data_IF_619013364510
#
_entry.id   IF_619013364510
#
_cell.length_a   1.000
_cell.length_b   1.000
_cell.length_c   1.000
_cell.angle_alpha   90.00
_cell.angle_beta   90.00
_cell.angle_gamma   90.00
#
_symmetry.space_group_name_H-M   'P 1'
#
loop_
_entity.id
_entity.type
_entity.pdbx_description
1 polymer ?
#
# COMPACT_ATOMS: atom_id res chain seq x y z
N UNK A 1 -8.51 -35.96 1.17
CA UNK A 1 -8.15 -35.00 1.66
C UNK A 1 -8.73 -33.62 2.71
N UNK A 2 -8.18 -33.02 3.43
CA UNK A 2 -8.65 -31.40 3.82
C UNK A 2 -9.41 -30.28 2.31
N UNK A 3 -8.09 -30.54 1.68
CA UNK A 3 -7.65 -29.85 0.96
C UNK A 3 -6.61 -29.92 0.10
N UNK A 4 -6.34 -29.12 -1.17
CA UNK A 4 -4.84 -29.43 -1.91
C UNK A 4 -4.47 -28.16 -2.29
N UNK A 5 -3.11 -28.65 -2.63
CA UNK A 5 -2.35 -27.27 -2.73
C UNK A 5 -1.32 -28.18 -4.38
N UNK A 6 -0.62 -27.21 -4.27
CA UNK A 6 0.28 -27.24 -6.13
C UNK A 6 1.70 -28.61 -5.42
N UNK A 7 1.87 -29.76 -6.04
CA UNK A 7 2.81 -30.41 -5.58
C UNK A 7 4.02 -30.28 -7.33
N UNK A 8 4.78 -31.15 -7.29
CA UNK A 8 5.90 -30.91 -8.41
C UNK A 8 6.96 -30.15 -8.66
N UNK A 9 7.25 -29.64 -7.36
CA UNK A 9 7.95 -28.21 -7.18
C UNK A 9 9.53 -28.21 -7.43
N UNK A 10 9.78 -27.25 -8.32
CA UNK A 10 11.41 -26.78 -8.25
C UNK A 10 12.25 -26.77 -6.71
N UNK A 11 13.13 -28.13 -6.82
CA UNK A 11 14.15 -28.24 -5.37
C UNK A 11 15.65 -27.99 -5.50
N UNK A 12 16.19 -27.42 -4.84
CA UNK A 12 17.50 -27.86 -5.17
C UNK A 12 18.06 -29.09 -5.43
N UNK A 13 17.62 -29.93 -5.61
CA UNK A 13 18.40 -31.22 -5.17
C UNK A 13 19.30 -31.79 -4.42
N UNK A 14 19.51 -30.80 -3.25
CA UNK A 14 20.60 -30.95 -2.32
C UNK A 14 19.89 -32.39 -1.47
N UNK A 15 21.05 -33.18 -1.08
CA UNK A 15 21.04 -34.88 -0.22
C UNK A 15 20.47 -35.65 -1.31
N UNK A 16 20.83 -35.63 -2.64
CA UNK A 16 20.16 -36.74 -3.97
C UNK A 16 18.85 -36.55 -4.54
N UNK A 17 18.18 -35.99 -4.17
CA UNK A 17 17.09 -35.71 -4.69
C UNK A 17 16.99 -35.20 -5.89
N UNK A 18 15.81 -35.53 -6.95
CA UNK A 18 15.84 -35.02 -8.10
C UNK A 18 15.09 -33.21 -7.87
N UNK A 19 15.48 -32.53 -8.85
CA UNK A 19 15.03 -31.26 -9.30
C UNK A 19 13.52 -31.15 -8.99
N UNK A 20 13.05 -31.69 -9.49
CA UNK A 20 11.57 -31.90 -9.41
C UNK A 20 11.02 -33.29 -8.38
N UNK A 21 10.37 -32.31 -6.76
CA UNK A 21 9.34 -32.91 -6.31
C UNK A 21 8.06 -33.04 -6.32
N UNK A 22 7.77 -34.17 -5.90
CA UNK A 22 6.48 -34.65 -6.44
C UNK A 22 5.82 -35.28 -5.14
N UNK A 23 4.23 -35.19 -4.95
CA UNK A 23 2.96 -35.92 -3.76
C UNK A 23 3.38 -35.03 -2.84
N UNK A 24 2.47 -35.57 -1.94
CA UNK A 24 1.65 -34.54 -1.00
C UNK A 24 2.52 -34.09 0.13
N UNK A 25 3.91 -34.87 0.03
CA UNK A 25 5.02 -34.10 0.71
C UNK A 25 5.32 -32.90 0.33
N UNK A 26 5.43 -32.77 -0.93
CA UNK A 26 5.46 -31.15 -1.36
C UNK A 26 4.13 -30.10 -1.30
N UNK A 27 3.24 -30.93 -1.72
CA UNK A 27 1.98 -30.01 -1.22
C UNK A 27 1.73 -29.07 -0.03
N UNK A 28 1.78 -30.01 1.10
CA UNK A 28 1.66 -29.75 2.46
C UNK A 28 2.81 -28.70 2.78
N UNK A 29 3.61 -28.10 2.66
CA UNK A 29 4.62 -27.09 3.27
C UNK A 29 4.13 -25.88 2.52
N UNK A 30 2.93 -25.87 1.08
CA UNK A 30 2.24 -24.64 0.50
C UNK A 30 1.31 -24.24 1.47
N UNK A 31 0.56 -25.10 1.64
CA UNK A 31 -0.72 -25.03 2.83
C UNK A 31 -0.03 -24.74 4.16
N UNK A 32 1.11 -24.92 4.66
CA UNK A 32 2.12 -24.51 5.71
C UNK A 32 2.02 -23.28 5.61
N UNK A 33 2.76 -22.80 4.59
CA UNK A 33 3.87 -21.47 4.55
C UNK A 33 2.17 -20.65 4.07
N UNK A 34 1.16 -20.91 3.84
CA UNK A 34 -0.14 -19.84 3.29
C UNK A 34 -0.61 -19.62 4.61
N UNK A 35 -0.74 -20.76 5.26
CA UNK A 35 -1.29 -20.48 6.86
C UNK A 35 -0.67 -19.66 7.65
N UNK A 36 1.07 -19.89 7.72
CA UNK A 36 1.74 -18.70 8.52
C UNK A 36 1.63 -17.20 8.29
N UNK A 37 0.99 -17.32 6.32
CA UNK A 37 0.62 -16.04 5.82
C UNK A 37 -0.14 -15.26 6.66
N UNK A 38 -1.36 -16.24 6.54
CA UNK A 38 -2.64 -16.00 7.31
C UNK A 38 -2.50 -15.49 8.74
N UNK A 39 -1.87 -16.08 9.67
CA UNK A 39 -1.34 -16.53 10.84
C UNK A 39 -0.61 -14.84 11.56
N UNK A 40 0.27 -14.44 10.24
CA UNK A 40 0.86 -13.11 10.45
C UNK A 40 -0.26 -12.20 10.62
N UNK A 41 -0.84 -12.13 8.88
CA UNK A 41 -2.27 -10.92 8.89
C UNK A 41 -2.78 -11.02 9.69
N UNK A 42 -3.23 -12.01 10.11
CA UNK A 42 -4.59 -11.45 11.67
C UNK A 42 -4.00 -12.27 13.13
N UNK A 43 -3.03 -11.96 13.81
CA UNK A 43 -2.05 -12.35 14.95
C UNK A 43 -2.85 -13.13 15.80
N UNK A 44 -4.33 -12.01 15.98
CA UNK A 44 -5.16 -12.95 16.84
C UNK A 44 -5.96 -14.41 16.69
N UNK A 45 -5.43 -15.05 15.54
CA UNK A 45 -5.89 -16.51 15.49
C UNK A 45 -4.35 -17.44 16.29
N UNK A 46 -3.68 -16.77 16.33
CA UNK A 46 -2.20 -17.37 17.45
C UNK A 46 -2.73 -17.67 18.15
N UNK A 47 -1.95 -18.92 19.27
CA UNK A 47 -2.30 -18.77 20.23
C UNK A 47 -1.70 -18.51 21.13
N UNK A 48 -2.28 -18.03 22.55
CA UNK A 48 -1.28 -17.97 23.63
C UNK A 48 -1.50 -16.24 24.27
N UNK A 49 -2.49 -15.80 23.73
CA UNK A 49 -3.19 -14.40 23.98
C UNK A 49 -4.03 -14.66 25.27
N UNK A 50 -3.67 -14.27 26.34
CA UNK A 50 -5.05 -13.51 27.06
C UNK A 50 -7.10 -13.75 27.06
N UNK A 51 -7.22 -15.16 27.27
CA UNK A 51 -8.87 -15.09 26.79
C UNK A 51 -8.92 -16.32 26.06
N UNK A 52 -7.34 -16.51 25.14
CA UNK A 52 -7.70 -17.59 23.87
C UNK A 52 -8.48 -19.03 23.92
N UNK A 53 -9.25 -18.82 22.77
CA UNK A 53 -9.68 -20.33 22.67
C UNK A 53 -8.94 -20.40 21.02
N UNK A 54 -8.10 -21.58 21.45
CA UNK A 54 -7.08 -22.06 20.37
C UNK A 54 -8.65 -23.17 19.23
N UNK A 55 -9.39 -23.59 20.25
CA UNK A 55 -10.31 -24.19 19.22
C UNK A 55 -11.08 -23.85 18.30
N UNK A 56 -11.65 -22.40 18.80
CA UNK A 56 -12.52 -21.46 17.77
C UNK A 56 -11.39 -20.88 16.76
N UNK A 57 -10.31 -20.56 17.05
CA UNK A 57 -9.12 -19.71 16.22
C UNK A 57 -8.76 -21.03 14.71
N UNK A 58 -8.25 -21.69 15.52
CA UNK A 58 -8.38 -22.95 14.21
C UNK A 58 -8.90 -23.09 13.51
N UNK A 59 -10.42 -23.65 14.30
CA UNK A 59 -11.26 -23.36 13.15
C UNK A 59 -12.04 -22.47 12.58
N UNK A 60 -11.27 -21.22 12.70
CA UNK A 60 -11.58 -20.19 11.96
C UNK A 60 -10.76 -20.11 10.84
N UNK A 61 -9.43 -20.25 10.74
CA UNK A 61 -8.75 -20.54 10.48
C UNK A 61 -8.40 -21.38 9.00
N UNK A 62 -9.03 -22.48 9.90
CA UNK A 62 -9.33 -23.79 8.91
C UNK A 62 -10.67 -23.29 8.14
N UNK A 63 -11.76 -22.82 8.31
CA UNK A 63 -12.83 -22.23 7.43
C UNK A 63 -12.53 -21.43 6.47
N UNK A 64 -11.73 -20.80 6.85
CA UNK A 64 -10.70 -19.62 5.65
C UNK A 64 -10.90 -20.20 4.82
N UNK A 65 -9.30 -21.51 5.28
CA UNK A 65 -8.99 -21.83 3.73
C UNK A 65 -9.78 -23.04 2.93
N UNK A 66 -10.95 -23.45 3.60
CA UNK A 66 -11.44 -24.77 3.38
C UNK A 66 -12.54 -23.84 2.61
N UNK A 67 -13.27 -22.78 2.82
CA UNK A 67 -14.56 -22.11 1.91
C UNK A 67 -14.13 -21.01 1.28
N UNK A 68 -12.53 -20.79 0.87
CA UNK A 68 -12.06 -19.70 -0.38
C UNK A 68 -11.17 -20.98 -1.01
N UNK A 69 -11.21 -22.12 -0.73
CA UNK A 69 -10.80 -22.77 -1.92
C UNK A 69 -11.36 -22.80 -3.22
N UNK A 70 -10.22 -22.95 -4.47
CA UNK A 70 -10.86 -23.36 -5.46
C UNK A 70 -11.37 -24.60 -5.92
N UNK A 71 -12.61 -24.79 -5.97
CA UNK A 71 -13.45 -25.99 -6.09
C UNK A 71 -13.01 -26.81 -7.65
N UNK A 72 -12.09 -28.22 -7.58
CA UNK A 72 -11.71 -28.65 -8.49
C UNK A 72 -12.88 -29.95 -8.49
N UNK A 73 -13.11 -30.56 -9.35
CA UNK A 73 -13.51 -32.04 -9.93
C UNK A 73 -14.99 -31.90 -9.88
N UNK A 74 -15.98 -32.56 -8.94
CA UNK A 74 -17.38 -32.72 -8.90
C UNK A 74 -17.62 -31.74 -8.28
N UNK A 75 -18.58 -30.96 -7.86
CA UNK A 75 -18.76 -29.27 -6.95
C UNK A 75 -19.28 -30.01 -5.68
N UNK A 76 -18.45 -29.74 -4.79
CA UNK A 76 -18.54 -29.43 -3.52
C UNK A 76 -17.52 -30.36 -2.80
N UNK A 77 -17.52 -30.35 -1.79
CA UNK A 77 -16.09 -31.46 -1.15
C UNK A 77 -15.99 -32.33 -1.51
N UNK A 78 -14.94 -33.26 -2.41
CA UNK A 78 -15.01 -34.78 -2.74
C UNK A 78 -13.45 -35.49 -2.01
N UNK A 79 -13.72 -36.91 -2.52
CA UNK A 79 -12.27 -37.46 -1.94
C UNK A 79 -11.02 -37.29 -2.52
N UNK A 80 -10.84 -36.34 -3.38
CA UNK A 80 -9.62 -36.47 -4.33
C UNK A 80 -9.33 -34.47 -4.11
N UNK A 81 -10.22 -33.57 -4.39
CA UNK A 81 -9.74 -32.28 -3.64
C UNK A 81 -9.68 -32.00 -2.73
N UNK A 82 -10.42 -32.54 -1.71
CA UNK A 82 -11.24 -32.19 -0.80
C UNK A 82 -11.60 -30.89 -0.73
N UNK A 83 -12.12 -29.88 -0.41
CA UNK A 83 -12.62 -28.16 -0.48
C UNK A 83 -11.95 -27.61 -1.90
N UNK A 84 -11.32 -28.26 -2.78
CA UNK A 84 -10.42 -27.47 -4.10
C UNK A 84 -9.10 -27.18 -3.66
N UNK A 85 -8.47 -26.62 -4.63
CA UNK A 85 -6.85 -26.15 -4.11
C UNK A 85 -6.94 -24.86 -3.54
N UNK A 86 -6.27 -24.69 -2.82
CA UNK A 86 -6.26 -23.30 -1.88
C UNK A 86 -5.93 -22.08 -2.81
N UNK A 87 -6.95 -21.16 -2.28
CA UNK A 87 -6.68 -19.55 -3.05
C UNK A 87 -6.24 -18.89 -1.92
N UNK A 88 -4.82 -18.40 -2.06
CA UNK A 88 -4.45 -17.79 -0.87
C UNK A 88 -4.89 -16.14 -0.65
N UNK A 89 -5.35 -15.53 -1.88
CA UNK A 89 -5.79 -14.21 -2.23
C UNK A 89 -6.92 -14.30 -1.49
N UNK A 90 -7.71 -15.42 -1.65
CA UNK A 90 -9.25 -15.00 -1.14
C UNK A 90 -9.32 -15.79 0.67
N UNK A 91 -8.70 -16.16 0.28
CA UNK A 91 -8.27 -16.68 2.06
C UNK A 91 -7.94 -15.54 2.94
N UNK A 92 -7.14 -14.76 2.16
CA UNK A 92 -6.55 -13.53 2.62
C UNK A 92 -7.51 -12.24 2.70
N UNK A 93 -8.48 -12.13 1.74
CA UNK A 93 -9.32 -11.34 2.06
C UNK A 93 -10.27 -11.85 2.78
N UNK A 94 -10.71 -12.75 3.04
CA UNK A 94 -11.86 -13.22 3.99
C UNK A 94 -11.75 -13.15 5.21
N UNK A 95 -9.96 -13.40 5.89
CA UNK A 95 -9.88 -13.25 7.21
C UNK A 95 -9.25 -12.14 7.50
N UNK A 96 -8.23 -11.46 7.14
CA UNK A 96 -7.51 -10.21 7.57
C UNK A 96 -8.92 -8.88 6.98
N UNK A 97 -9.10 -8.04 7.44
CA UNK A 97 -9.56 -6.69 7.46
C UNK A 97 -8.25 -6.38 6.04
N UNK A 98 -9.47 -5.57 5.14
CA UNK A 98 -9.12 -5.11 3.51
C UNK A 98 -7.68 -4.69 3.97
N UNK A 99 -6.78 -4.97 3.38
CA UNK A 99 -5.80 -4.69 3.24
C UNK A 99 -5.96 -3.58 2.30
N UNK A 100 -6.49 -2.24 3.15
CA UNK A 100 -5.99 -0.60 3.13
C UNK A 100 -4.45 -1.30 3.32
N UNK A 101 -3.92 -1.40 1.76
CA UNK A 101 -2.14 -1.32 2.20
C UNK A 101 -2.13 -0.27 3.43
N UNK A 102 -1.69 -1.04 4.60
CA UNK A 102 -1.00 -0.91 5.61
C UNK A 102 0.56 0.29 4.73
N UNK A 103 -0.11 1.50 4.90
CA UNK A 103 1.22 2.63 4.30
C UNK A 103 2.48 1.55 4.15
N UNK A 104 2.61 1.11 3.49
CA UNK A 104 4.22 0.30 3.51
C UNK A 104 5.37 0.95 3.63
N UNK A 105 5.45 0.98 5.39
CA UNK A 105 5.94 2.19 6.01
C UNK A 105 6.31 2.98 5.19
N UNK A 106 5.90 3.78 4.95
CA UNK A 106 6.57 5.32 3.84
C UNK A 106 7.54 5.36 4.31
N UNK A 107 8.72 4.73 3.89
CA UNK A 107 9.83 5.10 4.15
C UNK A 107 10.31 6.32 4.05
N UNK A 108 10.72 6.43 5.39
CA UNK A 108 11.15 8.04 5.47
C UNK A 108 11.52 8.60 4.22
N UNK A 109 11.34 9.69 3.55
CA UNK A 109 11.39 9.99 1.82
C UNK A 109 13.50 10.11 2.81
N UNK A 110 14.58 9.29 1.74
CA UNK A 110 15.57 9.35 1.66
C UNK A 110 16.35 10.66 1.63
N UNK A 111 17.13 11.26 2.48
CA UNK A 111 17.68 12.81 2.46
C UNK A 111 18.27 13.46 0.98
N UNK A 112 18.51 12.28 0.31
CA UNK A 112 18.69 12.46 -1.36
C UNK A 112 18.25 11.03 -2.19
N UNK A 113 18.40 11.66 -2.69
CA UNK A 113 17.57 9.96 -4.26
C UNK A 113 19.41 10.19 -4.92
N UNK A 114 20.03 9.48 -5.54
CA UNK A 114 21.40 9.48 -6.61
C UNK A 114 20.86 9.32 -7.81
N UNK A 115 21.26 10.10 -8.75
CA UNK A 115 21.39 9.62 -10.40
C UNK A 115 20.76 8.30 -10.45
N UNK A 116 19.71 7.65 -10.85
CA UNK A 116 19.84 6.14 -11.41
C UNK A 116 19.28 5.45 -10.10
N UNK A 117 18.46 5.88 -8.98
CA UNK A 117 17.78 5.46 -8.25
C UNK A 117 16.05 5.75 -8.71
N UNK A 118 15.56 4.66 -9.33
CA UNK A 118 14.32 4.92 -10.01
C UNK A 118 13.44 4.89 -9.24
N UNK A 119 13.25 4.04 -7.91
CA UNK A 119 12.21 3.76 -7.21
C UNK A 119 12.22 4.83 -5.97
N UNK A 120 13.61 5.79 -5.96
CA UNK A 120 13.39 6.85 -4.79
C UNK A 120 13.50 6.32 -3.37
N UNK A 121 14.08 4.96 -3.50
CA UNK A 121 14.72 3.98 -2.57
C UNK A 121 15.86 4.99 -1.52
N UNK A 122 16.80 5.41 -1.84
CA UNK A 122 17.90 5.90 -1.24
C UNK A 122 19.60 4.94 -2.28
N UNK A 123 19.32 4.09 -2.60
CA UNK A 123 20.15 3.26 -3.47
C UNK A 123 19.84 2.70 -4.72
N UNK A 124 21.06 2.35 -5.46
CA UNK A 124 21.07 1.77 -7.02
C UNK A 124 21.33 0.63 -6.66
N UNK A 125 20.12 -0.22 -7.39
CA UNK A 125 20.01 -1.94 -7.30
C UNK A 125 19.23 -2.26 -8.53
N UNK A 126 19.45 -3.77 -9.13
CA UNK A 126 18.78 -3.98 -9.86
C UNK A 126 17.16 -4.04 -9.97
N UNK A 127 16.57 -3.68 -9.01
CA UNK A 127 15.14 -2.97 -9.10
C UNK A 127 14.58 -1.75 -9.73
N UNK A 128 16.02 -1.19 -9.68
CA UNK A 128 15.97 0.34 -10.23
C UNK A 128 16.27 -0.08 -12.04
N UNK A 129 16.53 -0.98 -12.55
CA UNK A 129 16.57 -1.36 -13.52
C UNK A 129 15.66 -2.22 -14.23
N UNK A 130 14.74 -3.14 -13.29
CA UNK A 130 13.66 -3.91 -13.45
C UNK A 130 12.19 -2.55 -14.18
N UNK A 131 12.50 -1.55 -13.21
CA UNK A 131 11.57 -0.45 -13.65
C UNK A 131 11.84 0.10 -14.46
N UNK A 132 12.89 0.51 -15.23
CA UNK A 132 13.00 1.02 -16.27
C UNK A 132 12.48 -0.25 -17.27
N UNK A 133 12.80 -1.46 -17.34
CA UNK A 133 13.07 -2.09 -17.86
C UNK A 133 10.64 -2.50 -18.56
N UNK A 134 10.41 -2.45 -17.24
CA UNK A 134 8.42 -2.39 -17.39
C UNK A 134 8.32 -0.70 -17.87
N UNK A 135 8.79 0.04 -17.87
CA UNK A 135 8.66 0.81 -18.17
C UNK A 135 8.27 1.05 -19.71
N UNK A 136 9.80 0.76 -20.41
CA UNK A 136 10.05 0.50 -21.52
C UNK A 136 9.04 0.02 -22.31
N UNK A 137 8.22 -1.79 -21.98
CA UNK A 137 7.60 -2.45 -22.14
C UNK A 137 5.98 -1.41 -21.90
N UNK A 138 5.90 -0.39 -21.47
CA UNK A 138 4.38 0.02 -21.56
C UNK A 138 4.06 -0.38 -20.17
N UNK A 139 4.53 -1.39 -19.35
CA UNK A 139 3.76 -1.72 -17.94
C UNK A 139 3.88 -0.72 -16.72
N UNK A 140 2.80 -0.81 -16.08
CA UNK A 140 2.99 0.43 -15.06
C UNK A 140 3.36 0.02 -13.73
N UNK A 141 4.49 1.26 -13.96
CA UNK A 141 5.38 1.30 -13.06
C UNK A 141 4.91 1.81 -11.46
N UNK A 142 4.33 1.32 -10.07
CA UNK A 142 4.35 1.86 -8.87
C UNK A 142 5.61 2.44 -8.26
N UNK A 143 5.30 3.73 -7.94
CA UNK A 143 6.69 4.48 -7.50
C UNK A 143 6.16 4.89 -5.88
N UNK A 144 6.87 5.68 -4.82
CA UNK A 144 6.65 5.92 -3.63
C UNK A 144 6.05 7.25 -3.95
N UNK A 145 5.01 7.09 -2.68
CA UNK A 145 4.55 9.09 -3.09
C UNK A 145 5.50 10.23 -3.24
N UNK A 146 6.63 10.11 -2.29
CA UNK A 146 7.85 11.49 -2.74
C UNK A 146 8.68 10.92 -3.76
N UNK A 147 8.27 9.80 -4.66
CA UNK A 147 9.29 9.68 -6.17
C UNK A 147 8.57 10.91 -7.04
N UNK A 148 8.51 12.15 -6.93
CA UNK A 148 7.40 12.74 -8.21
C UNK A 148 8.03 12.47 -9.71
N UNK A 149 8.76 11.87 -10.08
CA UNK A 149 9.75 11.82 -11.64
C UNK A 149 10.13 10.72 -11.70
N UNK A 150 10.26 9.95 -12.66
CA UNK A 150 10.68 8.33 -13.37
C UNK A 150 11.82 8.81 -13.56
N UNK A 151 12.91 8.60 -12.80
CA UNK A 151 14.76 9.02 -13.39
C UNK A 151 15.16 7.82 -14.07
N UNK A 152 14.75 7.73 -15.05
CA UNK A 152 14.64 6.29 -15.44
C UNK A 152 15.96 6.14 -17.12
N UNK A 153 15.76 7.69 -17.33
CA UNK A 153 16.27 7.79 -18.80
C UNK A 153 18.26 8.39 -18.19
N UNK A 154 18.94 7.21 -18.28
CA UNK A 154 20.53 7.64 -17.67
C UNK A 154 21.24 7.65 -18.29
N UNK A 155 21.10 8.16 -19.65
CA UNK A 155 22.30 8.65 -20.40
C UNK A 155 21.27 10.36 -21.51
N UNK A 156 19.94 10.42 -20.69
CA UNK A 156 19.04 12.04 -21.34
C UNK A 156 19.51 12.28 -22.73
N UNK A 157 18.86 10.73 -23.32
CA UNK A 157 18.88 11.13 -24.60
C UNK A 157 16.95 11.51 -24.85
N UNK A 158 16.57 11.47 -23.61
CA UNK A 158 14.83 11.72 -23.52
C UNK A 158 13.97 10.35 -23.84
N UNK A 159 14.99 9.17 -24.09
CA UNK A 159 13.96 7.96 -24.00
C UNK A 159 14.41 6.91 -23.10
N UNK A 160 13.38 6.61 -22.32
CA UNK A 160 13.54 5.57 -21.42
C UNK A 160 13.33 4.36 -22.09
N UNK A 161 14.70 3.43 -22.37
CA UNK A 161 14.60 1.82 -23.01
C UNK A 161 15.20 1.13 -22.26
N UNK A 162 15.37 -0.26 -23.05
CA UNK A 162 16.50 -1.34 -22.39
C UNK A 162 18.15 -0.93 -22.28
N UNK A 163 18.56 0.38 -22.65
CA UNK A 163 20.15 0.85 -22.96
C UNK A 163 20.07 1.55 -21.69
N UNK A 164 19.14 2.03 -20.94
CA UNK A 164 19.15 2.73 -19.32
C UNK A 164 19.17 1.70 -18.51
N UNK A 165 18.20 0.89 -18.96
CA UNK A 165 18.04 -0.67 -17.40
C UNK A 165 19.87 -0.90 -18.17
N UNK A 166 20.22 -1.17 -18.60
CA UNK A 166 21.82 -1.97 -19.05
C UNK A 166 22.50 -0.98 -18.50
N UNK A 167 22.40 0.56 -18.45
CA UNK A 167 23.28 1.33 -17.82
C UNK A 167 23.08 1.25 -16.11
N UNK A 168 22.19 0.82 -16.33
CA UNK A 168 22.01 0.89 -14.25
C UNK A 168 22.41 -0.09 -14.35
N UNK A 169 22.49 -1.76 -14.39
CA UNK A 169 23.01 -3.07 -14.56
C UNK A 169 24.21 -3.21 -14.44
N UNK A 170 24.98 -2.10 -15.29
CA UNK A 170 26.26 -2.08 -15.39
C UNK A 170 26.98 -1.52 -14.02
N UNK A 171 26.47 -0.56 -13.81
CA UNK A 171 27.11 0.67 -12.36
C UNK A 171 26.82 -0.15 -11.08
N UNK A 172 25.94 -0.98 -10.93
CA UNK A 172 25.16 -2.17 -9.99
C UNK A 172 26.47 -3.42 -9.98
N UNK A 173 26.68 -3.80 -11.18
CA UNK A 173 28.00 -4.66 -11.37
C UNK A 173 29.06 -3.96 -10.60
N UNK A 174 29.45 -2.95 -11.13
CA UNK A 174 30.59 -1.94 -10.56
C UNK A 174 31.15 -1.58 -11.55
N UNK A 175 30.67 -1.78 -12.82
CA UNK A 175 30.95 -1.46 -14.48
C UNK A 175 30.50 -0.19 -14.91
N UNK A 176 32.08 0.68 -15.56
CA UNK A 176 31.97 2.15 -16.34
C UNK A 176 30.70 2.37 -16.69
N UNK A 177 30.33 3.75 -16.51
CA UNK A 177 28.87 3.96 -17.35
C UNK A 177 29.78 4.67 -18.07
N UNK A 178 29.35 4.73 -19.78
CA UNK A 178 29.09 6.29 -20.67
C UNK A 178 27.88 6.95 -20.66
N UNK A 179 27.97 8.14 -20.31
CA UNK A 179 26.81 8.77 -20.12
C UNK A 179 27.41 9.89 -20.96
N UNK A 180 26.45 10.60 -21.76
CA UNK A 180 26.54 11.76 -22.25
C UNK A 180 26.12 13.41 -21.91
N UNK A 181 27.01 14.11 -21.93
CA UNK A 181 26.84 15.28 -20.62
C UNK A 181 25.85 15.85 -21.78
N UNK A 182 24.58 17.01 -21.24
CA UNK A 182 24.73 16.90 -19.64
C UNK A 182 24.18 15.95 -18.91
N UNK A 183 24.26 15.01 -18.39
CA UNK A 183 23.66 14.09 -17.28
C UNK A 183 25.02 13.99 -16.20
N UNK A 184 24.16 13.84 -14.85
CA UNK A 184 25.00 13.44 -14.00
C UNK A 184 25.55 12.34 -13.98
N UNK A 185 26.43 12.21 -13.22
CA UNK A 185 27.35 10.72 -12.89
C UNK A 185 26.19 9.75 -12.15
N UNK A 186 25.97 8.66 -12.57
CA UNK A 186 24.83 7.53 -11.66
C UNK A 186 25.58 7.70 -10.49
N UNK A 187 24.76 7.47 -9.38
CA UNK A 187 24.83 7.48 -8.12
C UNK A 187 25.59 8.92 -7.35
N UNK A 188 25.38 9.66 -8.66
CA UNK A 188 25.59 11.79 -7.88
C UNK A 188 23.84 12.10 -7.38
N UNK A 189 24.13 12.44 -6.24
CA UNK A 189 23.19 13.69 -5.97
C UNK A 189 23.40 14.52 -6.97
N UNK A 190 22.05 15.41 -7.39
CA UNK A 190 22.61 16.25 -7.70
C UNK A 190 22.98 17.56 -6.26
N UNK A 191 24.56 18.15 -6.36
CA UNK A 191 24.30 19.38 -5.89
C UNK A 191 23.42 19.92 -6.22
N UNK A 192 22.55 20.81 -5.37
CA UNK A 192 21.66 22.16 -5.99
C UNK A 192 22.91 23.27 -6.58
N UNK A 193 23.16 23.39 -7.53
CA UNK A 193 23.58 24.48 -7.95
C UNK A 193 23.32 25.64 -7.28
N UNK A 194 23.24 26.40 -6.37
CA UNK A 194 23.24 27.50 -5.68
C UNK A 194 22.77 28.38 -6.85
N UNK A 195 22.05 29.04 -8.03
CA UNK A 195 21.94 29.69 -9.22
C UNK A 195 22.06 31.14 -8.29
N UNK A 196 22.80 31.96 -8.23
CA UNK A 196 22.75 33.20 -7.33
C UNK A 196 21.63 33.74 -7.07
N UNK A 197 21.30 33.78 -6.15
CA UNK A 197 19.40 34.66 -6.11
C UNK A 197 19.19 35.97 -6.77
N UNK A 198 18.54 36.17 -6.73
CA UNK A 198 18.11 37.34 -6.91
C UNK A 198 18.21 38.11 -5.86
N UNK A 199 18.54 39.42 -6.18
CA UNK A 199 19.16 40.29 -4.96
C UNK A 199 17.34 40.77 -4.92
N UNK A 200 17.35 40.93 -3.05
CA UNK A 200 15.72 41.46 -3.22
C UNK A 200 15.18 42.42 -3.55
N UNK A 201 14.01 42.29 -4.47
CA UNK A 201 13.47 43.53 -5.12
C UNK A 201 12.46 44.43 -3.59
N UNK A 202 12.76 45.79 -3.46
CA UNK A 202 12.13 46.49 -2.31
C UNK A 202 11.02 46.13 -2.14
N UNK A 203 10.37 45.97 -1.33
CA UNK A 203 9.13 45.50 -1.17
C UNK A 203 8.24 47.11 -1.28
N UNK A 204 7.28 47.05 -1.45
CA UNK A 204 6.13 48.11 -1.21
C UNK A 204 6.19 48.74 -0.20
N UNK A 205 5.95 49.51 0.08
CA UNK A 205 5.29 50.59 1.48
C UNK A 205 3.60 50.35 1.67
N UNK A 206 2.89 49.35 2.51
CA UNK A 206 1.65 49.46 2.58
C UNK A 206 1.32 50.67 2.82
N UNK A 207 0.24 51.20 1.66
CA UNK A 207 -0.54 52.49 1.93
C UNK A 207 -1.39 51.98 2.85
N UNK A 208 -1.76 53.20 4.24
CA UNK A 208 -2.65 53.44 5.06
C UNK A 208 -4.40 53.10 4.55
N UNK A 209 -4.92 51.93 5.29
CA UNK A 209 -5.97 51.53 5.02
C UNK A 209 -7.09 52.57 5.60
N UNK A 210 -8.15 53.08 5.01
CA UNK A 210 -9.39 54.00 5.40
C UNK A 210 -10.00 53.59 6.71
N UNK A 211 -9.95 54.55 7.40
CA UNK A 211 -11.06 53.98 8.81
C UNK A 211 -12.49 54.03 8.65
N UNK A 212 -12.90 52.70 9.07
CA UNK A 212 -14.30 52.63 8.48
C UNK A 212 -15.39 53.75 9.16
N UNK A 213 -16.60 54.16 8.49
CA UNK A 213 -17.75 55.00 8.95
C UNK A 213 -18.17 54.07 9.99
N UNK A 214 -18.89 55.05 10.51
CA UNK A 214 -19.66 54.15 11.61
C UNK A 214 -21.39 54.12 11.28
N UNK A 215 -21.68 53.03 11.47
CA UNK A 215 -22.88 52.74 11.26
C UNK A 215 -24.19 53.12 11.70
N UNK A 216 -25.06 53.96 11.09
CA UNK A 216 -26.35 54.34 11.57
C UNK A 216 -27.37 53.01 12.76
N UNK A 217 -27.21 53.87 14.06
CA UNK A 217 -28.07 52.89 15.17
C UNK A 217 -29.15 53.16 14.51
N UNK A 218 -30.22 51.67 14.53
CA UNK A 218 -31.48 51.35 14.29
C UNK A 218 -32.77 52.03 15.82
N UNK A 219 -33.37 52.61 15.71
CA UNK A 219 -34.31 52.96 16.52
C UNK A 219 -35.16 52.06 16.82
N UNK A 220 -35.66 51.90 18.36
CA UNK A 220 -36.31 50.94 18.78
C UNK A 220 -37.77 50.74 17.94
N UNK A 221 -38.32 49.54 17.82
CA UNK A 221 -39.53 49.10 17.56
C UNK A 221 -40.50 49.37 18.90
N UNK A 222 -41.91 49.98 19.06
CA UNK A 222 -42.60 49.62 20.00
C UNK A 222 -43.08 48.47 20.53
N UNK A 223 -43.64 47.59 21.68
CA UNK A 223 -43.60 46.52 21.92
C UNK A 223 -45.69 46.37 22.02
N UNK A 224 -45.76 46.41 21.03
CA UNK A 224 -47.56 45.69 21.30
C UNK A 224 -48.10 44.61 21.98
N UNK A 225 -48.35 45.45 23.43
CA UNK A 225 -49.85 44.46 23.95
C UNK A 225 -50.11 43.14 24.57
N UNK A 226 -50.41 42.85 25.86
CA UNK A 226 -50.50 41.80 26.12
C UNK A 226 -51.82 40.96 25.45
N UNK A 227 -51.98 39.51 25.25
CA UNK A 227 -53.19 38.69 25.22
C UNK A 227 -54.00 38.72 26.68
N UNK A 228 -55.47 38.40 26.29
CA UNK A 228 -56.17 37.76 27.14
C UNK A 228 -56.18 36.80 27.76
N UNK A 229 -56.56 36.50 28.96
CA UNK A 229 -56.77 35.28 29.35
C UNK A 229 -58.32 34.94 29.16
N UNK A 230 -58.33 33.43 28.98
CA UNK A 230 -59.44 32.83 29.79
C UNK A 230 -59.45 30.84 29.84
N UNK A 231 -60.09 30.37 30.54
CA UNK A 231 -60.85 30.25 31.74
C UNK A 231 -60.75 28.52 32.49
N UNK A 232 -60.46 28.83 33.91
CA UNK A 232 -60.50 27.36 34.13
C UNK A 232 -61.51 25.79 33.82
N UNK A 233 -60.80 24.46 33.62
CA UNK A 233 -61.82 23.46 33.00
C UNK A 233 -62.10 22.81 34.40
N UNK A 234 -62.96 22.46 34.80
CA UNK A 234 -63.51 21.48 35.83
C UNK A 234 -63.29 20.15 35.87
N UNK A 235 -62.86 19.39 36.75
CA UNK A 235 -62.55 18.49 37.17
C UNK A 235 -63.67 17.29 37.16
N UNK A 236 -63.50 16.00 36.87
CA UNK A 236 -64.02 15.07 37.10
C UNK A 236 -63.37 13.80 37.96
N UNK A 237 -64.13 13.64 39.70
CA UNK A 237 -63.67 12.52 40.18
C UNK A 237 -63.92 11.40 39.75
N UNK A 238 -63.27 10.41 40.90
CA UNK A 238 -63.05 9.18 40.52
C UNK A 238 -64.05 8.32 41.93
N UNK A 239 -64.69 7.75 41.54
CA UNK A 239 -65.68 6.64 42.33
C UNK A 239 -64.64 4.85 42.84
N UNK A 240 -64.83 5.00 43.88
CA UNK A 240 -64.10 3.73 44.13
C UNK A 240 -64.67 2.47 42.90
#
# INVERSE_FOLDING_TARGET
PDITSIDCVSVTGAGGFPSTFCGTSAAAPHIAGLAALLLQCKPSLKAGEPGDNPSADRSALRNALLNTAHDLGPAGVDNIYGSGRADGLAAATSLCPAITPSPTPVGTPPAAVPFGDVDCSGTITSVDALKVLRKSVGLSVILPPWCASFLGDIDCNNVVNSVDALKLLRHVAGLSVTQTPPCPVVGSFATPTLSPSPSPTPTPTPTPTPTPTPTPTSTPIPTDTPTATPAPTDTPTPTP
#
